data_IF_832088837280
#
_entry.id   IF_832088837280
#
_cell.length_a   1.000
_cell.length_b   1.000
_cell.length_c   1.000
_cell.angle_alpha   90.00
_cell.angle_beta   90.00
_cell.angle_gamma   90.00
#
_symmetry.space_group_name_H-M   'P 1'
#
loop_
_entity.id
_entity.type
_entity.pdbx_description
1 polymer ?
#
# COMPACT_ATOMS: atom_id res chain seq x y z
N UNK A 1 9.50 -10.83 16.37
CA UNK A 1 10.68 -11.74 15.48
C UNK A 1 10.80 -10.25 14.38
N UNK A 2 11.89 -10.06 14.06
CA UNK A 2 12.15 -9.32 12.50
C UNK A 2 13.37 -10.27 11.55
N UNK A 3 12.90 -9.97 10.57
CA UNK A 3 13.35 -10.66 9.45
C UNK A 3 13.60 -9.95 7.74
N UNK A 4 15.39 -10.28 8.35
CA UNK A 4 15.87 -9.01 6.67
C UNK A 4 15.02 -9.51 5.71
N UNK A 5 15.18 -9.02 4.75
CA UNK A 5 14.86 -9.05 3.24
C UNK A 5 15.23 -8.75 2.35
N UNK A 6 15.58 -8.75 1.36
CA UNK A 6 16.65 -7.88 -0.40
C UNK A 6 15.60 -8.17 -1.14
N UNK A 7 15.69 -7.23 -1.51
CA UNK A 7 14.24 -6.85 -2.65
C UNK A 7 14.97 -6.40 -3.85
N UNK A 8 14.55 -6.45 -4.60
CA UNK A 8 15.32 -5.93 -6.13
C UNK A 8 14.27 -5.00 -6.94
N UNK A 9 14.02 -3.69 -7.00
CA UNK A 9 13.34 -2.87 -7.08
C UNK A 9 13.53 -2.02 -8.53
N UNK A 10 12.39 -1.74 -9.32
CA UNK A 10 12.65 -0.79 -10.39
C UNK A 10 13.41 0.48 -9.75
N UNK A 11 14.33 1.27 -10.63
CA UNK A 11 15.27 2.75 -10.21
C UNK A 11 13.18 3.51 -9.70
N UNK A 12 12.90 3.49 -10.81
CA UNK A 12 11.27 4.50 -10.53
C UNK A 12 10.86 4.21 -9.62
N UNK A 13 10.38 2.81 -9.24
CA UNK A 13 9.49 2.38 -7.55
C UNK A 13 10.78 3.11 -6.63
N UNK A 14 11.86 2.70 -6.87
CA UNK A 14 13.09 3.09 -5.61
C UNK A 14 13.01 5.10 -5.41
N UNK A 15 12.33 5.15 -6.76
CA UNK A 15 12.93 6.81 -6.13
C UNK A 15 11.09 7.21 -5.78
N UNK A 16 10.25 6.60 -6.25
CA UNK A 16 8.67 6.86 -5.11
C UNK A 16 8.85 6.45 -4.19
N UNK A 17 9.46 5.69 -3.76
CA UNK A 17 9.70 5.17 -2.06
C UNK A 17 10.36 6.14 -1.58
N UNK A 18 11.42 6.49 -2.01
CA UNK A 18 12.20 7.99 -1.21
C UNK A 18 11.27 9.03 -0.65
N UNK A 19 10.88 8.98 -1.97
CA UNK A 19 9.72 9.99 -2.18
C UNK A 19 8.84 10.33 -0.96
N UNK A 20 8.02 9.41 -0.81
CA UNK A 20 6.96 9.35 0.33
C UNK A 20 7.42 8.87 1.56
N UNK A 21 8.94 8.30 1.56
CA UNK A 21 9.70 8.27 2.97
C UNK A 21 9.92 9.69 3.40
N UNK A 22 10.83 10.61 2.49
CA UNK A 22 10.84 11.81 2.65
C UNK A 22 9.41 12.54 3.27
N UNK A 23 8.15 12.28 2.68
CA UNK A 23 7.29 13.27 3.08
C UNK A 23 6.58 12.82 4.37
N UNK A 24 7.10 11.65 4.94
CA UNK A 24 6.45 11.04 6.28
C UNK A 24 7.72 11.14 7.27
N UNK A 25 8.81 11.36 6.96
CA UNK A 25 9.90 11.43 7.70
C UNK A 25 10.29 10.26 8.33
N UNK A 26 10.04 9.36 7.56
CA UNK A 26 10.23 8.01 7.50
C UNK A 26 11.16 7.46 6.52
N UNK A 27 11.06 6.22 6.34
CA UNK A 27 11.96 5.23 5.78
C UNK A 27 11.62 4.34 4.70
N UNK A 28 12.29 3.55 3.73
CA UNK A 28 11.34 2.68 2.62
C UNK A 28 11.46 1.44 3.45
N UNK A 29 11.59 1.07 4.47
CA UNK A 29 10.96 -0.48 5.04
C UNK A 29 10.01 -0.08 5.73
N UNK A 30 9.38 1.29 6.64
CA UNK A 30 8.32 1.34 7.05
C UNK A 30 7.45 1.56 5.56
N UNK A 31 7.47 2.32 4.96
CA UNK A 31 6.79 2.61 3.65
C UNK A 31 6.22 1.16 2.91
N UNK A 32 7.29 0.18 2.88
CA UNK A 32 7.56 -1.12 2.32
C UNK A 32 6.40 -1.85 3.58
N UNK A 33 6.74 -1.62 4.90
CA UNK A 33 5.80 -2.41 5.48
C UNK A 33 4.32 -2.03 5.73
N UNK A 34 4.09 -1.39 5.48
CA UNK A 34 2.30 -0.12 5.27
C UNK A 34 1.99 -0.83 3.98
N UNK A 35 2.85 -0.89 2.88
CA UNK A 35 2.33 -1.48 1.43
C UNK A 35 1.96 -2.90 1.92
N UNK A 36 2.73 -3.61 2.47
CA UNK A 36 2.54 -5.18 2.75
C UNK A 36 1.19 -5.18 3.33
N UNK A 37 1.39 -4.22 4.46
CA UNK A 37 -0.12 -4.77 5.46
C UNK A 37 -1.46 -4.35 4.87
N UNK A 38 -1.19 -3.28 4.05
CA UNK A 38 -2.82 -2.76 3.22
C UNK A 38 -2.90 -4.15 1.97
N UNK A 39 -2.04 -4.67 1.69
CA UNK A 39 -1.98 -5.85 0.65
C UNK A 39 -2.75 -6.97 1.26
N UNK A 40 -2.36 -7.69 2.19
CA UNK A 40 -3.19 -8.34 3.42
C UNK A 40 -4.06 -8.34 3.73
N UNK A 41 -4.80 -6.95 4.64
CA UNK A 41 -5.96 -6.35 4.69
C UNK A 41 -7.01 -6.51 3.53
N UNK A 42 -6.35 -5.84 2.29
CA UNK A 42 -7.22 -5.97 1.26
C UNK A 42 -7.16 -7.31 0.81
N UNK A 43 -6.72 -8.39 0.84
CA UNK A 43 -6.65 -9.90 0.17
C UNK A 43 -7.62 -10.51 1.28
N UNK A 44 -7.66 -10.29 3.01
CA UNK A 44 -8.84 -10.91 3.25
C UNK A 44 -9.94 -10.28 3.32
N UNK A 45 -9.94 -8.77 3.16
CA UNK A 45 -11.36 -8.36 2.47
C UNK A 45 -12.05 -9.33 1.46
N UNK A 46 -11.16 -9.37 0.87
CA UNK A 46 -11.67 -9.63 -0.95
C UNK A 46 -11.94 -11.34 -0.89
N UNK A 47 -10.97 -12.09 0.37
CA UNK A 47 -11.59 -13.34 0.13
C UNK A 47 -12.69 -13.52 1.13
N UNK A 48 -13.45 -12.58 1.63
CA UNK A 48 -14.75 -12.37 2.50
C UNK A 48 -15.81 -11.73 1.88
N UNK A 49 -15.77 -11.54 0.13
CA UNK A 49 -16.83 -10.88 -0.64
C UNK A 49 -16.61 -9.62 -0.51
N UNK A 50 -15.72 -8.55 0.30
CA UNK A 50 -15.47 -7.27 0.26
C UNK A 50 -15.10 -7.34 -0.87
N UNK A 51 -15.34 -5.35 -1.41
CA UNK A 51 -14.58 -4.83 -2.34
C UNK A 51 -14.04 -3.81 -1.76
N UNK A 52 -12.33 -3.49 -2.44
CA UNK A 52 -11.79 -2.83 -2.04
C UNK A 52 -11.69 -1.23 -2.48
N UNK A 53 -11.94 0.30 -2.50
CA UNK A 53 -11.95 1.19 -3.13
C UNK A 53 -11.35 2.36 -2.78
N UNK A 54 -11.40 3.55 -3.79
CA UNK A 54 -11.25 4.65 -3.08
C UNK A 54 -12.54 5.83 -2.53
N UNK A 55 -12.37 6.22 -1.07
CA UNK A 55 -13.67 7.00 -1.09
C UNK A 55 -13.97 8.40 -1.08
N UNK A 56 -14.42 9.05 -1.70
CA UNK A 56 -14.28 10.47 -1.15
C UNK A 56 -14.90 10.85 0.36
N UNK A 57 -14.01 11.32 0.63
CA UNK A 57 -13.80 12.17 2.07
C UNK A 57 -15.48 13.11 2.44
N UNK A 58 -15.54 13.19 1.38
CA UNK A 58 -16.22 14.60 1.64
C UNK A 58 -18.01 14.05 1.07
N UNK A 59 -17.95 13.57 0.09
CA UNK A 59 -19.65 12.66 -0.38
C UNK A 59 -19.43 11.30 -0.05
N UNK A 60 -18.61 10.65 0.74
CA UNK A 60 -18.60 9.39 1.25
C UNK A 60 -18.58 8.34 -0.23
N UNK A 61 -18.82 8.71 -1.28
CA UNK A 61 -19.34 7.83 -2.68
C UNK A 61 -17.57 7.26 -2.56
N UNK A 62 -17.57 5.72 -3.30
CA UNK A 62 -16.76 4.98 -3.46
C UNK A 62 -16.39 5.64 -5.17
N UNK A 63 -15.24 6.47 -5.19
CA UNK A 63 -15.01 6.77 -6.76
C UNK A 63 -14.14 6.05 -7.81
N UNK A 64 -13.29 4.71 -6.88
CA UNK A 64 -12.64 3.84 -7.82
C UNK A 64 -12.67 2.52 -6.93
N UNK A 65 -12.79 1.37 -7.52
CA UNK A 65 -13.12 0.15 -7.29
C UNK A 65 -11.34 -0.49 -7.56
N UNK A 66 -10.76 -0.82 -6.69
CA UNK A 66 -9.24 -1.02 -6.78
C UNK A 66 -9.83 -2.79 -6.96
N UNK A 67 -9.74 -3.14 -8.45
CA UNK A 67 -10.00 -4.88 -9.17
C UNK A 67 -8.61 -5.34 -9.03
N UNK A 68 -8.21 -6.38 -8.49
CA UNK A 68 -7.28 -7.22 -8.63
C UNK A 68 -6.49 -7.17 -7.69
N UNK A 69 -6.17 -7.10 -6.30
CA UNK A 69 -5.55 -7.11 -5.36
C UNK A 69 -4.95 -8.52 -5.22
#
# INVERSE_FOLDING_TARGET
>A
MSMRMNIVLSDELSKKLDMIAAQQESNKSEVLRKALQLYLAAREGTQSGLKLGLVDPESKEIRTEIVGL
#
